data_IF_755699148391
#
_entry.id   IF_755699148391
#
_cell.length_a   1.000
_cell.length_b   1.000
_cell.length_c   1.000
_cell.angle_alpha   90.00
_cell.angle_beta   90.00
_cell.angle_gamma   90.00
#
_symmetry.space_group_name_H-M   'P 1'
#
loop_
_entity.id
_entity.type
_entity.pdbx_description
1 polymer ?
#
# COMPACT_ATOMS: atom_id res chain seq x y z
N UNK A 1 -1.19 13.46 -49.46
CA UNK A 1 -2.06 12.71 -48.26
C UNK A 1 -3.69 12.47 -48.48
N UNK A 2 -3.39 11.07 -48.74
CA UNK A 2 -4.22 10.22 -49.22
C UNK A 2 -5.54 9.79 -48.43
N UNK A 3 -6.34 10.48 -47.74
CA UNK A 3 -7.63 10.13 -46.80
C UNK A 3 -8.65 9.96 -48.06
N UNK A 4 -9.16 8.71 -47.94
CA UNK A 4 -10.53 8.00 -48.79
C UNK A 4 -11.44 9.18 -48.81
N UNK A 5 -12.51 9.61 -49.74
CA UNK A 5 -13.82 10.39 -49.62
C UNK A 5 -14.49 9.57 -48.93
N UNK A 6 -14.98 8.73 -48.53
CA UNK A 6 -15.74 8.08 -47.59
C UNK A 6 -15.36 8.36 -46.21
N UNK A 7 -14.20 8.70 -45.96
CA UNK A 7 -13.73 9.08 -44.46
C UNK A 7 -14.55 10.39 -44.27
N UNK A 8 -14.31 11.57 -45.54
CA UNK A 8 -14.72 13.00 -44.96
C UNK A 8 -16.36 13.52 -44.79
N UNK A 9 -16.84 11.87 -45.27
CA UNK A 9 -18.71 12.11 -45.45
C UNK A 9 -18.58 10.94 -43.88
N UNK A 10 -17.83 10.41 -43.05
CA UNK A 10 -18.36 9.10 -42.36
C UNK A 10 -19.10 9.83 -40.82
N UNK A 11 -20.20 10.02 -40.29
CA UNK A 11 -21.09 10.40 -39.47
C UNK A 11 -20.62 8.98 -38.64
N UNK A 12 -19.99 9.17 -37.49
CA UNK A 12 -20.01 7.97 -36.44
C UNK A 12 -21.36 7.64 -36.06
N UNK A 13 -22.08 6.83 -35.89
CA UNK A 13 -23.07 6.46 -35.74
C UNK A 13 -23.27 6.32 -34.10
N UNK A 14 -23.56 7.29 -33.03
CA UNK A 14 -23.70 7.03 -31.94
C UNK A 14 -24.34 5.54 -31.72
N UNK A 15 -24.21 4.85 -30.88
CA UNK A 15 -24.66 3.70 -30.55
C UNK A 15 -25.67 3.66 -29.28
N UNK A 16 -26.81 4.69 -28.88
CA UNK A 16 -27.00 4.95 -27.50
C UNK A 16 -27.10 3.62 -26.45
N UNK A 17 -27.35 2.34 -27.22
CA UNK A 17 -27.85 0.92 -26.21
C UNK A 17 -26.11 0.18 -26.25
N UNK A 18 -25.24 1.06 -27.06
CA UNK A 18 -23.63 0.40 -26.41
C UNK A 18 -23.03 1.65 -25.23
N UNK A 19 -23.33 2.93 -25.28
CA UNK A 19 -23.26 3.79 -24.40
C UNK A 19 -23.66 3.96 -23.19
N UNK A 20 -25.32 3.31 -23.40
CA UNK A 20 -26.23 3.10 -22.14
C UNK A 20 -25.22 1.86 -21.19
N UNK A 21 -25.01 0.78 -21.97
CA UNK A 21 -24.02 -0.29 -21.19
C UNK A 21 -23.10 -0.40 -20.85
N UNK A 22 -22.22 0.77 -21.28
CA UNK A 22 -21.21 1.09 -20.87
C UNK A 22 -21.22 2.36 -19.99
N UNK A 23 -22.37 3.06 -19.88
CA UNK A 23 -22.56 3.07 -18.31
C UNK A 23 -22.45 2.92 -17.03
N UNK A 24 -23.72 1.87 -17.55
CA UNK A 24 -23.92 0.87 -16.48
C UNK A 24 -22.65 0.01 -16.06
N UNK A 25 -22.49 -0.67 -16.52
CA UNK A 25 -20.60 -0.94 -16.22
C UNK A 25 -20.21 -0.12 -15.55
N UNK A 26 -19.85 1.02 -15.91
CA UNK A 26 -19.21 2.33 -14.92
C UNK A 26 -19.86 2.36 -13.54
N UNK A 27 -20.54 2.59 -14.20
CA UNK A 27 -21.60 2.66 -12.14
C UNK A 27 -21.52 1.62 -11.24
N UNK A 28 -21.38 0.31 -12.01
CA UNK A 28 -21.09 -1.08 -11.33
C UNK A 28 -19.41 -0.71 -10.41
N UNK A 29 -18.91 -0.65 -11.34
CA UNK A 29 -17.69 -0.62 -11.22
C UNK A 29 -17.68 0.81 -9.84
N UNK A 30 -17.84 1.70 -9.69
CA UNK A 30 -17.93 2.62 -8.65
C UNK A 30 -18.55 1.86 -7.86
N UNK A 31 -19.66 1.40 -7.18
CA UNK A 31 -20.32 0.99 -6.59
C UNK A 31 -19.53 -0.24 -5.87
N UNK A 32 -19.14 -1.02 -6.37
CA UNK A 32 -18.02 -2.30 -6.16
C UNK A 32 -16.71 -1.39 -5.59
N UNK A 33 -16.22 -0.60 -6.25
CA UNK A 33 -15.10 -0.09 -5.20
C UNK A 33 -15.05 0.87 -4.07
N UNK A 34 -16.56 1.37 -3.86
CA UNK A 34 -16.60 1.81 -2.57
C UNK A 34 -17.16 1.03 -1.71
N UNK A 35 -17.68 -0.14 -1.88
CA UNK A 35 -18.71 -0.97 -1.29
C UNK A 35 -17.06 -1.56 -0.49
N UNK A 36 -16.05 -2.19 -1.36
CA UNK A 36 -14.97 -2.79 -1.25
C UNK A 36 -13.42 -1.76 -1.81
N UNK A 37 -12.91 -1.02 -1.12
CA UNK A 37 -11.67 0.11 -1.21
C UNK A 37 -10.72 -0.37 -1.93
N UNK A 38 -10.47 -2.08 -1.12
CA UNK A 38 -9.55 -2.81 -1.20
C UNK A 38 -9.26 -4.08 -2.75
N UNK A 39 -10.19 -3.83 -3.89
CA UNK A 39 -10.53 -4.77 -4.44
C UNK A 39 -9.99 -3.93 -5.41
N UNK A 40 -8.67 -4.75 -6.39
CA UNK A 40 -8.07 -4.09 -7.48
C UNK A 40 -9.03 -4.69 -8.74
N UNK A 41 -8.38 -4.47 -9.74
CA UNK A 41 -9.29 -4.96 -11.23
C UNK A 41 -10.18 -6.57 -11.43
N UNK A 42 -8.67 -7.20 -11.03
CA UNK A 42 -9.08 -8.40 -10.79
C UNK A 42 -10.54 -9.01 -10.37
N UNK A 43 -10.38 -8.57 -8.83
CA UNK A 43 -11.38 -8.58 -7.95
C UNK A 43 -12.63 -7.96 -8.31
N UNK A 44 -12.71 -7.42 -8.70
CA UNK A 44 -13.75 -6.26 -9.39
C UNK A 44 -14.52 -7.26 -10.45
N UNK A 45 -13.76 -7.81 -11.33
CA UNK A 45 -14.02 -8.38 -12.20
C UNK A 45 -14.44 -9.51 -11.88
N UNK A 46 -14.10 -10.09 -11.55
CA UNK A 46 -14.73 -11.74 -10.37
C UNK A 46 -16.04 -11.02 -9.96
N UNK A 47 -16.51 -10.30 -9.35
CA UNK A 47 -17.26 -9.42 -8.69
C UNK A 47 -18.34 -9.21 -9.88
N UNK A 48 -18.37 -8.05 -10.72
CA UNK A 48 -18.84 -8.66 -11.88
C UNK A 48 -19.26 -9.20 -12.97
N UNK A 49 -18.25 -10.52 -12.96
CA UNK A 49 -19.31 -12.00 -13.51
C UNK A 49 -19.63 -12.51 -12.81
N UNK A 50 -19.63 -12.69 -11.63
CA UNK A 50 -20.75 -13.07 -10.74
C UNK A 50 -21.74 -12.24 -10.33
N UNK A 51 -22.44 -10.91 -10.87
CA UNK A 51 -23.10 -10.06 -11.06
C UNK A 51 -23.94 -10.25 -13.18
N UNK A 52 -23.64 -11.40 -13.19
CA UNK A 52 -23.56 -11.69 -14.68
C UNK A 52 -23.25 -10.50 -15.50
N UNK A 53 -22.88 -9.57 -15.68
CA UNK A 53 -21.70 -8.77 -16.01
C UNK A 53 -20.68 -9.36 -17.15
N UNK A 54 -20.31 -9.77 -17.83
CA UNK A 54 -19.01 -10.79 -18.25
C UNK A 54 -18.28 -9.36 -19.10
N UNK A 55 -16.89 -8.47 -18.73
CA UNK A 55 -16.88 -7.68 -18.87
C UNK A 55 -14.85 -8.20 -18.92
N UNK A 56 -14.30 -7.72 -19.60
CA UNK A 56 -12.83 -7.95 -20.43
C UNK A 56 -12.35 -7.54 -18.91
N UNK A 57 -11.15 -8.36 -18.08
CA UNK A 57 -10.36 -7.67 -17.20
C UNK A 57 -9.35 -6.10 -17.81
N UNK A 58 -9.15 -6.41 -19.17
CA UNK A 58 -8.10 -4.63 -19.51
C UNK A 58 -9.59 -3.97 -19.52
N UNK A 59 -10.65 -4.09 -20.30
CA UNK A 59 -11.83 -2.88 -20.03
C UNK A 59 -12.06 -2.65 -18.74
N UNK A 60 -12.10 -3.48 -17.81
CA UNK A 60 -12.50 -2.87 -16.13
C UNK A 60 -10.68 -2.04 -15.96
N UNK A 61 -10.28 -2.11 -15.96
CA UNK A 61 -8.69 -1.86 -16.02
C UNK A 61 -8.60 -0.47 -16.44
N UNK A 62 -9.22 -0.58 -17.44
CA UNK A 62 -8.93 0.81 -18.67
C UNK A 62 -10.00 1.87 -17.73
N UNK A 63 -11.22 1.44 -17.27
CA UNK A 63 -12.44 1.81 -16.67
C UNK A 63 -11.78 2.68 -15.49
N UNK A 64 -11.24 1.58 -14.72
CA UNK A 64 -11.20 2.00 -13.06
C UNK A 64 -9.79 2.97 -13.41
N UNK A 65 -8.71 3.34 -13.98
CA UNK A 65 -7.89 4.85 -15.00
C UNK A 65 -8.23 5.76 -14.72
N UNK A 66 -9.67 5.35 -15.73
CA UNK A 66 -10.03 6.89 -16.11
C UNK A 66 -10.89 7.45 -15.33
N UNK A 67 -11.68 6.62 -14.07
CA UNK A 67 -12.00 7.09 -13.13
C UNK A 67 -11.19 7.81 -11.43
N UNK A 68 -10.24 7.13 -12.15
CA UNK A 68 -8.86 7.19 -11.14
C UNK A 68 -9.01 6.32 -9.73
N UNK A 69 -10.10 5.41 -10.57
CA UNK A 69 -9.94 4.28 -9.28
C UNK A 69 -8.70 3.64 -8.65
N UNK A 70 -8.70 3.61 -7.14
CA UNK A 70 -7.35 2.62 -7.09
C UNK A 70 -7.64 1.64 -6.00
N UNK A 71 -7.08 0.66 -6.00
CA UNK A 71 -7.45 -0.18 -4.93
C UNK A 71 -6.40 -0.17 -3.56
N UNK A 72 -7.07 0.53 -2.35
CA UNK A 72 -6.30 1.46 -0.82
C UNK A 72 -6.39 -0.59 -0.17
N UNK A 73 -4.69 -0.55 -0.30
CA UNK A 73 -4.31 -2.23 0.57
C UNK A 73 -3.80 -1.40 1.65
N UNK A 74 -4.88 -1.84 3.00
CA UNK A 74 -4.22 -1.45 4.14
C UNK A 74 -3.17 -1.90 4.58
N UNK A 75 -1.79 -1.81 4.35
CA UNK A 75 -0.32 -2.57 5.09
C UNK A 75 -1.04 -3.06 6.51
N UNK A 76 -1.11 -4.23 7.06
CA UNK A 76 -1.17 -5.11 8.27
C UNK A 76 -0.13 -4.49 9.23
N UNK A 77 -0.40 -3.60 9.86
CA UNK A 77 0.59 -3.48 11.01
C UNK A 77 0.75 -3.97 12.35
N UNK A 78 1.69 -4.89 12.40
CA UNK A 78 1.86 -5.58 13.88
C UNK A 78 2.48 -4.79 14.51
N UNK A 79 1.80 -4.86 16.09
CA UNK A 79 2.04 -4.17 16.74
C UNK A 79 2.96 -4.83 17.56
N UNK A 80 3.92 -5.28 17.43
CA UNK A 80 5.21 -6.08 18.61
C UNK A 80 5.28 -5.48 20.26
N UNK A 81 4.77 -4.86 20.39
CA UNK A 81 4.31 -3.96 22.04
C UNK A 81 2.76 -4.07 22.52
N UNK A 82 2.97 -4.53 23.43
CA UNK A 82 1.29 -4.48 23.95
C UNK A 82 1.99 -3.27 25.23
N UNK A 83 1.02 -2.05 24.74
CA UNK A 83 1.06 -1.14 25.58
C UNK A 83 -0.24 -0.29 26.75
N UNK A 84 -1.48 -1.85 26.44
CA UNK A 84 -2.33 -1.90 26.71
C UNK A 84 -1.70 -2.88 28.25
N UNK A 85 -1.33 -2.57 28.82
CA UNK A 85 -0.67 -3.64 30.21
C UNK A 85 -1.06 -3.21 31.59
N UNK A 86 -0.65 -3.62 32.03
CA UNK A 86 -1.44 -3.30 33.97
C UNK A 86 -0.04 -2.87 34.28
N UNK A 87 1.21 -3.67 33.95
CA UNK A 87 2.38 -3.28 34.33
C UNK A 87 2.78 -1.87 34.98
N UNK A 88 3.60 -1.35 36.24
CA UNK A 88 3.70 -0.29 35.87
C UNK A 88 5.03 0.33 34.63
N UNK A 89 4.43 1.54 34.61
CA UNK A 89 5.19 2.34 33.43
C UNK A 89 6.67 3.11 34.26
N UNK A 90 7.86 3.02 33.60
CA UNK A 90 8.58 3.66 33.90
C UNK A 90 8.51 5.40 32.88
N UNK A 91 8.98 6.11 34.10
CA UNK A 91 9.18 7.53 32.89
C UNK A 91 10.47 7.41 32.60
N UNK A 92 10.29 7.99 31.01
CA UNK A 92 11.09 8.22 30.18
C UNK A 92 11.81 9.41 30.76
N UNK A 93 12.70 9.01 31.68
CA UNK A 93 14.07 10.32 32.19
C UNK A 93 14.93 10.61 31.07
N UNK A 94 14.51 10.26 30.21
CA UNK A 94 15.70 11.58 28.73
C UNK A 94 14.94 12.33 28.21
N UNK A 95 13.32 12.32 28.23
CA UNK A 95 12.74 12.87 27.25
C UNK A 95 12.92 14.29 27.21
N UNK A 96 12.97 15.18 28.53
CA UNK A 96 13.66 16.20 28.42
C UNK A 96 14.91 16.84 28.72
N UNK A 97 16.00 16.19 28.66
CA UNK A 97 17.24 16.07 28.69
C UNK A 97 17.88 16.68 27.26
N UNK A 98 18.55 17.68 27.05
CA UNK A 98 19.67 17.95 25.83
C UNK A 98 20.71 17.25 26.02
N UNK A 99 21.19 16.58 25.23
CA UNK A 99 22.37 15.53 25.38
C UNK A 99 23.43 16.15 24.64
N UNK A 100 24.36 16.28 25.49
CA UNK A 100 25.43 17.45 24.65
C UNK A 100 26.92 17.22 24.43
N UNK A 101 26.98 15.93 24.38
CA UNK A 101 28.18 15.22 24.63
C UNK A 101 28.29 13.45 24.30
N UNK A 102 29.32 13.08 23.89
CA UNK A 102 29.52 11.65 23.75
C UNK A 102 29.55 10.91 25.33
N UNK A 103 29.06 9.78 25.56
CA UNK A 103 29.30 9.14 26.61
C UNK A 103 27.75 9.30 27.32
N UNK A 104 27.14 10.39 27.45
CA UNK A 104 26.02 10.36 28.64
C UNK A 104 24.80 10.06 28.48
N UNK A 105 24.18 8.84 27.20
CA UNK A 105 22.95 8.31 26.96
C UNK A 105 23.27 7.28 25.98
N UNK A 106 23.24 5.79 26.28
CA UNK A 106 23.61 4.82 25.46
C UNK A 106 22.13 4.00 25.23
N UNK A 107 22.20 3.79 23.67
CA UNK A 107 20.86 3.21 23.76
C UNK A 107 21.25 1.55 23.26
N UNK A 108 20.75 0.53 23.68
CA UNK A 108 20.89 -1.08 23.32
C UNK A 108 20.04 -1.11 22.49
N UNK A 109 20.02 -1.43 21.14
CA UNK A 109 19.49 -2.79 20.55
C UNK A 109 19.80 -3.93 20.23
N UNK A 110 19.02 -5.17 19.84
CA UNK A 110 19.12 -6.02 19.22
C UNK A 110 18.43 -6.49 17.94
N UNK A 111 19.32 -6.83 17.47
CA UNK A 111 18.37 -7.00 15.89
C UNK A 111 19.08 -8.71 15.61
N UNK A 112 17.91 -8.80 14.36
CA UNK A 112 19.03 -10.13 13.30
C UNK A 112 19.80 -10.16 12.35
N UNK A 113 20.81 -10.31 12.10
CA UNK A 113 21.28 -11.05 10.47
C UNK A 113 21.12 -12.27 9.92
N UNK A 114 20.75 -11.83 8.84
CA UNK A 114 20.05 -13.06 8.16
C UNK A 114 21.43 -13.60 7.17
N UNK A 115 22.00 -14.49 7.88
CA UNK A 115 23.11 -15.09 7.20
C UNK A 115 22.63 -16.76 6.39
N UNK A 116 23.67 -17.29 5.10
CA UNK A 116 22.99 -18.58 4.33
C UNK A 116 22.60 -19.86 4.59
N UNK A 117 22.77 -19.75 6.31
CA UNK A 117 21.83 -21.21 7.20
C UNK A 117 21.28 -20.76 7.86
N UNK A 118 20.83 -19.67 8.10
CA UNK A 118 20.17 -18.85 9.47
C UNK A 118 20.11 -17.74 9.43
N UNK A 119 20.43 -17.43 11.23
CA UNK A 119 20.40 -16.38 11.74
C UNK A 119 21.03 -15.49 13.23
N UNK A 120 21.91 -14.75 12.98
CA UNK A 120 22.42 -14.36 14.57
C UNK A 120 22.09 -13.11 14.60
N UNK A 121 22.13 -13.31 15.83
CA UNK A 121 21.67 -12.19 16.38
C UNK A 121 22.79 -11.31 16.77
N UNK A 122 23.04 -10.01 16.88
CA UNK A 122 23.35 -8.33 16.74
C UNK A 122 23.07 -7.79 18.43
N UNK A 123 24.01 -7.61 19.43
CA UNK A 123 23.11 -7.10 20.41
C UNK A 123 24.57 -5.86 19.89
N UNK A 124 24.23 -4.35 20.19
CA UNK A 124 24.83 -3.02 20.07
C UNK A 124 24.47 -2.17 20.35
N UNK A 125 25.63 -1.86 21.85
CA UNK A 125 25.09 -0.13 22.24
C UNK A 125 26.06 0.70 21.42
N UNK A 126 24.73 1.83 21.59
CA UNK A 126 24.91 3.04 20.64
C UNK A 126 25.07 4.01 21.01
N UNK A 127 26.14 5.23 21.25
CA UNK A 127 26.25 5.95 21.55
C UNK A 127 25.25 7.51 20.92
N UNK A 128 24.08 7.78 21.88
CA UNK A 128 23.01 8.93 21.49
C UNK A 128 23.34 9.86 20.36
N UNK A 129 24.44 10.70 20.80
CA UNK A 129 25.03 12.32 20.78
C UNK A 129 25.88 11.22 19.41
N UNK A 130 26.79 10.73 19.66
CA UNK A 130 27.84 10.63 18.33
C UNK A 130 27.23 9.12 17.16
N UNK A 131 26.43 8.86 17.43
CA UNK A 131 25.35 7.71 16.73
C UNK A 131 26.47 6.61 16.12
N UNK A 132 27.82 6.63 17.21
CA UNK A 132 28.97 5.52 17.09
C UNK A 132 27.97 4.10 17.89
N UNK A 133 28.50 3.22 17.03
CA UNK A 133 28.47 1.81 18.11
C UNK A 133 29.98 2.07 19.23
N UNK A 134 29.39 1.93 20.62
CA UNK A 134 30.51 1.87 21.55
C UNK A 134 31.43 0.41 22.15
N UNK A 135 30.16 -0.38 21.39
CA UNK A 135 30.20 -2.19 21.47
C UNK A 135 29.19 -2.75 20.83
N UNK A 136 29.80 -4.18 21.04
CA UNK A 136 28.58 -5.11 20.15
C UNK A 136 29.08 -6.76 20.52
N UNK A 137 27.84 -7.19 20.90
CA UNK A 137 28.23 -8.87 20.71
C UNK A 137 27.45 -9.61 19.43
N UNK A 138 28.14 -10.70 19.50
CA UNK A 138 26.91 -11.43 17.78
C UNK A 138 26.83 -13.22 18.25
N UNK A 139 26.00 -13.50 18.36
CA UNK A 139 25.39 -14.69 18.92
C UNK A 139 24.39 -15.63 18.23
#
# INVERSE_FOLDING_TARGET
MGIKRATLYYQPKININKKKKELRIRKKIEDISREHPYYGYRRITAQLRRDKLIVNHKKVLKIMKELGIQSRIKRKYITTTNSKHNNKIYSNLIKDKEITGINQVWCADITYIRILNGFVYLAAIIDIYSRKIVGYAIG
#
